data_IF_436133424990
#
_entry.id   IF_436133424990
#
_cell.length_a   1.000
_cell.length_b   1.000
_cell.length_c   1.000
_cell.angle_alpha   90.00
_cell.angle_beta   90.00
_cell.angle_gamma   90.00
#
_symmetry.space_group_name_H-M   'P 1'
#
loop_
_entity.id
_entity.type
_entity.pdbx_description
1 polymer ?
#
# COMPACT_ATOMS: atom_id res chain seq x y z
N UNK A 1 5.48 17.05 -30.44
CA UNK A 1 6.05 16.84 -29.08
C UNK A 1 5.06 17.17 -28.25
N UNK A 2 4.55 15.81 -28.08
CA UNK A 2 3.46 15.43 -26.75
C UNK A 2 3.51 16.44 -25.58
N UNK A 3 2.88 17.39 -25.11
CA UNK A 3 2.62 17.79 -24.14
C UNK A 3 2.38 16.83 -22.77
N UNK A 4 2.99 17.08 -22.07
CA UNK A 4 2.86 15.70 -20.52
C UNK A 4 1.62 16.27 -19.88
N UNK A 5 0.77 15.59 -20.05
CA UNK A 5 -0.75 16.14 -19.73
C UNK A 5 -0.61 15.75 -17.80
N UNK A 6 -0.79 16.62 -17.39
CA UNK A 6 -0.16 16.72 -16.06
C UNK A 6 -1.04 16.61 -15.26
N UNK A 7 -2.10 16.34 -15.64
CA UNK A 7 -4.02 15.82 -15.62
C UNK A 7 -3.91 13.90 -14.78
N UNK A 8 -3.08 13.25 -15.16
CA UNK A 8 -2.97 11.64 -15.45
C UNK A 8 -1.99 11.70 -14.25
N UNK A 9 -1.59 12.72 -13.26
CA UNK A 9 -0.77 12.72 -12.65
C UNK A 9 -0.76 12.28 -10.82
N UNK A 10 -2.58 12.79 -10.82
CA UNK A 10 -3.17 12.51 -9.53
C UNK A 10 -4.26 11.03 -9.72
N UNK A 11 -3.53 10.58 -10.55
CA UNK A 11 -4.67 9.13 -10.83
C UNK A 11 -3.81 7.93 -10.19
N UNK A 12 -3.29 8.01 -10.11
CA UNK A 12 -1.74 7.01 -9.12
C UNK A 12 -1.33 7.03 -7.77
N UNK A 13 -1.91 7.44 -7.11
CA UNK A 13 -1.22 6.85 -5.65
C UNK A 13 -0.90 5.32 -5.81
N UNK A 14 0.50 5.51 -4.92
CA UNK A 14 0.94 3.97 -4.92
C UNK A 14 0.81 4.02 -3.29
N UNK A 15 0.49 2.86 -2.50
CA UNK A 15 0.14 2.21 -1.70
C UNK A 15 1.87 1.75 -1.02
N UNK A 16 2.82 2.24 -0.03
CA UNK A 16 4.01 1.72 0.44
C UNK A 16 3.97 0.72 1.21
N UNK A 17 3.90 -0.07 1.08
CA UNK A 17 3.87 -1.66 2.21
C UNK A 17 5.54 -1.76 2.66
N UNK A 18 5.58 -1.75 3.98
CA UNK A 18 6.88 -2.59 4.02
C UNK A 18 6.32 -3.86 4.94
N UNK A 19 6.75 -4.72 4.95
CA UNK A 19 6.91 -6.33 5.34
C UNK A 19 8.03 -6.20 5.83
N UNK A 20 8.04 -7.91 7.01
CA UNK A 20 9.09 -8.68 7.32
C UNK A 20 10.21 -9.06 6.07
N UNK A 21 11.19 -9.08 6.66
CA UNK A 21 12.16 -9.84 5.60
C UNK A 21 11.43 -10.97 5.41
N UNK A 22 11.35 -12.17 6.04
CA UNK A 22 10.34 -13.43 6.10
C UNK A 22 9.05 -13.17 5.13
N UNK A 23 8.76 -11.91 4.66
CA UNK A 23 7.71 -11.97 3.61
C UNK A 23 8.31 -11.93 2.14
N UNK A 24 8.59 -13.04 1.62
CA UNK A 24 8.95 -12.97 0.10
C UNK A 24 8.18 -12.11 -1.04
N UNK A 25 6.44 -12.09 -0.92
CA UNK A 25 5.54 -11.69 -1.67
C UNK A 25 4.16 -11.40 -0.96
N UNK A 26 3.45 -10.50 -1.94
CA UNK A 26 2.47 -9.95 -1.62
C UNK A 26 1.60 -11.41 -1.47
N UNK A 27 1.65 -12.06 -1.98
CA UNK A 27 0.69 -13.32 -1.51
C UNK A 27 1.06 -13.98 -0.16
N UNK A 28 1.85 -13.83 0.19
CA UNK A 28 2.48 -14.63 1.71
C UNK A 28 1.47 -13.53 2.77
N UNK A 29 1.23 -12.40 2.41
CA UNK A 29 0.45 -12.05 3.23
C UNK A 29 -1.16 -12.18 3.29
N UNK A 30 -1.88 -13.21 2.39
CA UNK A 30 -2.89 -13.81 2.27
C UNK A 30 -3.60 -13.65 3.68
N UNK A 31 -4.73 -13.66 4.34
CA UNK A 31 -5.12 -13.51 5.55
C UNK A 31 -4.38 -13.16 6.87
N UNK A 32 -3.40 -12.55 6.19
CA UNK A 32 -2.94 -11.56 7.26
C UNK A 32 -3.46 -10.25 7.49
N UNK A 33 -3.16 -9.81 9.14
CA UNK A 33 -3.35 -8.60 9.58
C UNK A 33 -2.22 -7.94 9.05
N UNK A 34 -2.60 -6.65 8.00
CA UNK A 34 -1.60 -5.48 8.09
C UNK A 34 -1.84 -4.11 8.66
N UNK A 35 -0.66 -3.44 9.23
CA UNK A 35 -1.26 -2.34 10.26
C UNK A 35 -0.87 -1.23 9.48
N UNK A 36 -2.27 -0.17 9.44
CA UNK A 36 -2.00 0.98 9.24
C UNK A 36 -2.37 1.99 9.89
N UNK A 37 -1.71 3.20 9.93
CA UNK A 37 -1.78 4.46 10.76
C UNK A 37 -3.30 4.88 10.59
N UNK A 38 -3.55 5.17 11.87
CA UNK A 38 -4.81 5.80 11.93
C UNK A 38 -5.30 7.14 11.47
N UNK A 39 -4.16 7.73 11.11
CA UNK A 39 -4.37 8.96 9.96
C UNK A 39 -5.04 8.71 9.01
N UNK A 40 -5.05 7.35 8.46
CA UNK A 40 -5.42 7.60 7.21
C UNK A 40 -7.41 7.00 7.17
N UNK A 41 -8.17 7.51 6.87
CA UNK A 41 -9.89 7.58 6.57
C UNK A 41 -9.86 6.20 6.30
N UNK A 42 -10.93 5.73 6.69
CA UNK A 42 -11.84 4.46 6.09
C UNK A 42 -11.76 4.05 4.69
N UNK A 43 -12.25 5.15 4.22
CA UNK A 43 -12.35 5.03 2.71
C UNK A 43 -10.35 4.75 2.03
N UNK A 44 -9.31 5.62 2.23
CA UNK A 44 -8.08 5.39 1.87
C UNK A 44 -7.76 3.69 2.55
N UNK A 45 -8.57 3.66 3.49
CA UNK A 45 -7.72 2.07 3.89
C UNK A 45 -8.63 1.06 2.87
N UNK A 46 -10.08 0.97 2.49
CA UNK A 46 -10.86 0.09 1.65
C UNK A 46 -10.25 0.42 0.93
N UNK A 47 -9.37 1.52 0.13
CA UNK A 47 -8.65 1.61 -1.37
C UNK A 47 -7.62 0.71 -1.01
N UNK A 48 -6.53 0.48 -0.09
CA UNK A 48 -5.88 -0.11 -0.02
C UNK A 48 -5.71 -1.65 0.05
N UNK A 49 -7.01 -1.88 0.69
CA UNK A 49 -7.01 -3.20 1.13
C UNK A 49 -7.59 -3.66 -0.60
N UNK A 50 -8.17 -3.20 -1.17
CA UNK A 50 -8.71 -3.31 -2.63
C UNK A 50 -7.62 -3.90 -3.55
N UNK A 51 -6.81 -2.89 -3.50
CA UNK A 51 -5.28 -2.66 -3.98
C UNK A 51 -4.18 -4.08 -3.80
N UNK A 52 -4.27 -4.36 -2.26
CA UNK A 52 -3.78 -5.36 -2.06
C UNK A 52 -4.12 -6.89 -2.36
N UNK A 53 -5.76 -6.65 -2.20
CA UNK A 53 -6.51 -7.94 -3.17
C UNK A 53 -6.35 -8.30 -4.83
N UNK A 54 -5.94 -7.30 -5.09
CA UNK A 54 -5.85 -6.61 -7.02
C UNK A 54 -4.27 -7.20 -6.81
N UNK A 55 -3.26 -7.34 -6.26
CA UNK A 55 -1.65 -7.82 -6.35
C UNK A 55 -1.38 -9.14 -5.49
N UNK A 56 -2.64 -9.51 -5.21
CA UNK A 56 -2.25 -11.18 -4.64
C UNK A 56 -2.31 -11.61 -3.59
N UNK A 57 -2.40 -10.48 -2.47
CA UNK A 57 -2.93 -10.51 -0.79
C UNK A 57 -4.69 -10.85 -1.20
N UNK A 58 -4.86 -11.98 -0.86
CA UNK A 58 -6.32 -12.30 -0.84
C UNK A 58 -6.47 -12.13 0.64
N UNK A 59 -8.04 -11.52 1.06
CA UNK A 59 -8.51 -11.43 2.57
C UNK A 59 -7.78 -10.78 3.75
N UNK A 60 -6.88 -10.03 2.75
CA UNK A 60 -6.16 -9.01 4.05
C UNK A 60 -7.23 -8.04 4.89
N UNK A 61 -6.58 -8.14 5.83
CA UNK A 61 -6.76 -7.59 7.04
C UNK A 61 -6.35 -6.26 7.49
N UNK A 62 -6.83 -5.16 7.08
CA UNK A 62 -6.07 -3.84 7.37
C UNK A 62 -6.59 -3.48 8.86
N UNK A 63 -5.54 -3.34 10.20
CA UNK A 63 -5.70 -2.85 11.48
C UNK A 63 -5.35 -1.84 11.40
N UNK A 64 -6.13 -0.84 11.86
CA UNK A 64 -5.85 0.71 12.70
C UNK A 64 -5.22 0.35 13.83
N UNK A 65 -3.98 1.08 14.19
CA UNK A 65 -3.52 1.22 15.08
C UNK A 65 -3.12 2.68 16.01
N UNK A 66 -3.46 2.50 17.02
CA UNK A 66 -2.96 3.89 18.33
C UNK A 66 -1.59 4.18 18.03
N UNK A 67 -0.47 3.13 17.95
CA UNK A 67 1.14 3.09 17.48
C UNK A 67 1.04 3.06 16.02
N UNK A 68 2.10 3.74 15.46
CA UNK A 68 2.64 3.62 13.94
C UNK A 68 2.35 2.79 13.48
N UNK A 69 2.24 2.30 12.01
CA UNK A 69 2.06 1.10 11.76
C UNK A 69 3.49 0.41 11.38
N UNK A 70 4.36 1.41 11.41
CA UNK A 70 5.97 0.65 11.01
C UNK A 70 6.31 -0.03 12.65
N UNK A 71 5.90 0.59 13.70
CA UNK A 71 6.16 -0.23 15.12
C UNK A 71 5.39 -1.04 15.32
N UNK A 72 4.43 -1.64 15.13
CA UNK A 72 3.70 -2.59 15.16
C UNK A 72 4.34 -3.79 14.19
N UNK A 73 5.17 -3.63 12.93
CA UNK A 73 6.04 -4.46 12.46
C UNK A 73 7.16 -4.79 12.61
N UNK A 74 7.90 -3.57 13.74
CA UNK A 74 9.33 -4.10 14.42
C UNK A 74 8.70 -4.59 15.86
N UNK A 75 7.58 -4.19 16.59
CA UNK A 75 7.08 -5.24 17.68
C UNK A 75 6.75 -6.33 17.22
N UNK A 76 6.95 -6.97 16.01
CA UNK A 76 6.48 -8.17 15.54
C UNK A 76 4.48 -8.69 15.29
N UNK A 77 4.38 -7.65 15.79
CA UNK A 77 2.71 -8.02 15.93
C UNK A 77 1.79 -7.96 15.01
N UNK A 78 2.31 -7.54 13.92
CA UNK A 78 1.82 -7.63 12.18
C UNK A 78 3.04 -7.90 11.40
N UNK A 79 2.69 -8.66 10.51
CA UNK A 79 3.83 -9.17 9.22
C UNK A 79 4.01 -7.73 8.18
N UNK A 80 3.00 -7.11 8.44
CA UNK A 80 3.57 -5.82 7.17
C UNK A 80 2.73 -4.82 7.90
N UNK A 81 3.13 -3.43 7.03
CA UNK A 81 2.62 -2.29 7.73
C UNK A 81 2.95 -1.61 6.38
N UNK A 82 1.40 -0.77 6.14
CA UNK A 82 1.76 0.50 5.12
C UNK A 82 2.22 1.63 6.00
N UNK A 83 2.97 2.42 5.39
CA UNK A 83 4.16 3.18 5.56
C UNK A 83 3.76 4.81 5.09
N UNK A 84 2.71 4.64 3.82
CA UNK A 84 2.78 5.61 2.87
C UNK A 84 1.65 5.76 2.15
N UNK A 85 1.06 6.64 1.51
CA UNK A 85 0.52 6.77 0.31
C UNK A 85 1.19 7.55 -0.08
N UNK A 86 1.87 7.90 -1.50
CA UNK A 86 2.48 7.97 -2.26
C UNK A 86 2.30 8.38 -3.61
N UNK A 87 2.80 9.04 -4.35
CA UNK A 87 2.82 8.87 -6.05
C UNK A 87 3.82 7.66 -6.53
N UNK A 88 3.33 6.95 -7.60
CA UNK A 88 4.44 6.25 -8.23
C UNK A 88 6.22 6.68 -8.21
N UNK A 89 6.13 8.10 -8.80
CA UNK A 89 7.29 8.53 -8.26
C UNK A 89 7.99 8.92 -7.67
N UNK A 90 7.28 9.12 -6.50
CA UNK A 90 7.60 9.19 -5.23
C UNK A 90 7.56 7.65 -4.46
N UNK A 91 7.30 6.52 -4.89
CA UNK A 91 7.06 5.30 -4.29
C UNK A 91 8.45 4.93 -4.55
N UNK A 92 8.93 5.21 -6.00
CA UNK A 92 10.43 4.88 -6.85
C UNK A 92 11.27 5.22 -6.09
N UNK A 93 11.17 6.30 -5.54
CA UNK A 93 12.13 7.07 -5.22
C UNK A 93 12.56 6.95 -3.48
N UNK A 94 11.49 5.70 -2.99
CA UNK A 94 11.52 4.98 -1.69
C UNK A 94 12.80 4.31 -1.47
N UNK A 95 13.74 4.61 -0.68
CA UNK A 95 14.80 3.96 -0.26
C UNK A 95 14.63 2.26 0.43
N UNK A 96 15.18 1.45 -0.32
CA UNK A 96 15.10 0.05 0.31
C UNK A 96 15.60 -0.14 1.41
N UNK A 97 14.93 -1.05 2.49
CA UNK A 97 15.48 -0.67 3.98
C UNK A 97 15.91 -2.21 3.51
N UNK A 98 17.25 -2.58 4.57
CA UNK A 98 18.06 -3.64 4.22
C UNK A 98 17.76 -4.87 5.11
N UNK A 99 16.52 -4.22 6.49
CA UNK A 99 15.88 -5.26 7.36
C UNK A 99 14.67 -5.43 6.73
N UNK A 100 13.56 -4.99 5.77
CA UNK A 100 12.78 -5.42 5.59
C UNK A 100 12.34 -5.80 4.00
N UNK A 101 11.20 -6.17 3.68
CA UNK A 101 10.98 -6.02 2.35
C UNK A 101 9.99 -5.05 1.72
N UNK A 102 9.75 -3.92 0.96
CA UNK A 102 9.60 -2.42 0.42
C UNK A 102 8.49 -3.41 -0.45
N UNK A 103 6.92 -3.55 -0.82
CA UNK A 103 6.44 -3.57 -1.44
C UNK A 103 5.34 -2.36 -2.34
N UNK A 104 5.59 -1.56 -3.42
CA UNK A 104 4.79 -0.94 -4.00
C UNK A 104 3.67 -1.32 -4.73
N UNK A 105 2.59 -0.70 -3.77
CA UNK A 105 0.82 -1.42 -3.84
C UNK A 105 0.19 -0.44 -5.22
N UNK A 106 0.06 -0.03 -6.28
CA UNK A 106 -0.72 0.85 -6.93
C UNK A 106 -1.98 0.47 -6.72
N UNK A 107 -2.59 2.17 -6.16
CA UNK A 107 -3.82 2.00 -5.71
C UNK A 107 -4.67 2.10 -7.46
N UNK A 108 -5.19 1.43 -8.03
CA UNK A 108 -5.67 1.51 -9.17
C UNK A 108 -7.20 2.42 -8.91
N UNK A 109 -6.93 3.70 -9.71
CA UNK A 109 -8.34 4.27 -9.24
C UNK A 109 -9.35 3.72 -10.07
N UNK A 110 -10.61 3.83 -9.46
CA UNK A 110 -11.73 3.31 -10.42
C UNK A 110 -12.30 4.90 -11.29
N UNK A 111 -11.50 4.75 -11.91
CA UNK A 111 -11.92 5.78 -13.43
C UNK A 111 -12.09 4.98 -14.46
N UNK A 112 -13.66 3.82 -14.70
CA UNK A 112 -14.23 4.04 -15.51
C UNK A 112 -15.58 3.17 -15.12
N UNK A 113 -16.73 3.62 -14.89
CA UNK A 113 -17.63 3.55 -15.87
C UNK A 113 -17.39 4.23 -17.47
N UNK A 114 -17.31 3.33 -18.47
CA UNK A 114 -16.79 3.68 -19.63
C UNK A 114 -18.92 4.52 -19.90
N UNK A 115 -18.47 5.70 -20.36
CA UNK A 115 -19.63 6.59 -20.45
C UNK A 115 -20.79 5.82 -21.66
N UNK A 116 -22.03 5.65 -21.09
CA UNK A 116 -22.64 5.40 -22.88
C UNK A 116 -22.56 6.63 -23.68
#
# INVERSE_FOLDING_TARGET
MSVPTLDASLDALVAVLVAGPDVKSISELTGKIIAIDDRYSELSIGRVRTAMMAAGALEVQLSKGQTTAINRLVSKEVSAAVVGLVSASAADSFPELARYKIFQIPLKSRSSPAKP
#
